data_IF_319298855796
#
_entry.id   IF_319298855796
#
_cell.length_a   1.000
_cell.length_b   1.000
_cell.length_c   1.000
_cell.angle_alpha   90.00
_cell.angle_beta   90.00
_cell.angle_gamma   90.00
#
_symmetry.space_group_name_H-M   'P 1'
#
loop_
_entity.id
_entity.type
_entity.pdbx_description
1 polymer ?
#
# COMPACT_ATOMS: atom_id res chain seq x y z
N UNK A 1 -6.27 10.29 -31.98
CA UNK A 1 -6.52 9.25 -32.30
C UNK A 1 -5.33 8.20 -31.57
N UNK A 2 -5.08 7.45 -30.71
CA UNK A 2 -4.83 6.44 -30.39
C UNK A 2 -3.44 5.86 -31.05
N UNK A 3 -2.27 5.79 -30.89
CA UNK A 3 -1.61 4.98 -31.77
C UNK A 3 -1.94 3.53 -32.20
N UNK A 4 -2.08 3.40 -33.31
CA UNK A 4 -2.22 1.34 -33.25
C UNK A 4 -1.31 0.60 -32.84
N UNK A 5 -2.00 -0.60 -32.16
CA UNK A 5 -1.14 -1.25 -30.87
C UNK A 5 0.09 -2.32 -32.01
N UNK A 6 1.12 -2.36 -31.26
CA UNK A 6 2.33 -3.10 -31.95
C UNK A 6 1.69 -4.03 -32.98
N UNK A 7 1.99 -3.90 -34.09
CA UNK A 7 1.30 -5.63 -34.80
C UNK A 7 1.71 -6.98 -34.42
N UNK A 8 2.91 -7.29 -33.48
CA UNK A 8 3.36 -8.54 -32.75
C UNK A 8 2.27 -8.78 -31.56
N UNK A 9 1.96 -7.55 -30.98
CA UNK A 9 0.48 -8.32 -29.89
C UNK A 9 -1.28 -7.88 -30.68
N UNK A 10 -1.21 -8.13 -31.75
CA UNK A 10 -2.52 -8.17 -32.41
C UNK A 10 -2.80 -9.45 -31.79
N UNK A 11 -2.42 -10.85 -31.82
CA UNK A 11 -2.90 -12.12 -31.17
C UNK A 11 -3.42 -11.69 -29.40
N UNK A 12 -2.90 -10.80 -28.84
CA UNK A 12 -3.04 -10.91 -27.50
C UNK A 12 -3.70 -9.27 -27.13
N UNK A 13 -4.08 -8.41 -27.85
CA UNK A 13 -5.22 -7.26 -28.15
C UNK A 13 -5.79 -7.45 -27.13
N UNK A 14 -6.82 -8.26 -26.76
CA UNK A 14 -8.10 -8.10 -26.02
C UNK A 14 -7.08 -8.48 -24.12
N UNK A 15 -6.42 -9.23 -24.15
CA UNK A 15 -5.73 -9.03 -22.90
C UNK A 15 -4.96 -8.16 -22.79
N UNK A 16 -3.70 -7.21 -23.17
CA UNK A 16 -3.79 -5.94 -23.19
C UNK A 16 -4.64 -5.08 -22.83
N UNK A 17 -5.54 -5.00 -23.69
CA UNK A 17 -6.90 -4.10 -23.21
C UNK A 17 -7.49 -4.60 -21.73
N UNK A 18 -7.47 -5.74 -21.61
CA UNK A 18 -8.20 -6.19 -20.33
C UNK A 18 -7.45 -5.87 -19.06
N UNK A 19 -5.70 -5.73 -19.26
CA UNK A 19 -4.72 -5.31 -18.23
C UNK A 19 -4.71 -4.04 -17.86
N UNK A 20 -5.04 -3.27 -19.15
CA UNK A 20 -5.31 -1.39 -19.17
C UNK A 20 -6.40 -1.53 -18.19
N UNK A 21 -7.31 -1.55 -18.54
CA UNK A 21 -8.64 -1.61 -17.97
C UNK A 21 -8.54 -1.65 -16.42
N UNK A 22 -8.20 -2.84 -16.19
CA UNK A 22 -8.04 -3.18 -14.61
C UNK A 22 -7.23 -1.90 -13.69
N UNK A 23 -5.68 -1.61 -14.45
CA UNK A 23 -5.14 -0.40 -13.76
C UNK A 23 -6.27 0.70 -13.99
N UNK A 24 -6.75 0.85 -14.90
CA UNK A 24 -7.05 2.40 -14.89
C UNK A 24 -8.29 2.04 -13.72
N UNK A 25 -9.25 1.11 -14.02
CA UNK A 25 -9.71 0.92 -12.42
C UNK A 25 -9.20 1.01 -11.29
N UNK A 26 -8.06 0.54 -10.53
CA UNK A 26 -7.47 0.74 -9.90
C UNK A 26 -7.00 2.30 -9.41
N UNK A 27 -7.07 2.69 -10.64
CA UNK A 27 -6.42 4.71 -10.54
C UNK A 27 -8.02 4.91 -10.07
N UNK A 28 -9.29 4.60 -10.49
CA UNK A 28 -10.66 5.38 -9.96
C UNK A 28 -10.78 4.55 -8.69
N UNK A 29 -10.49 3.73 -7.72
CA UNK A 29 -10.05 3.20 -6.81
C UNK A 29 -9.31 4.09 -5.91
N UNK A 30 -8.17 4.18 -6.01
CA UNK A 30 -7.20 5.33 -5.67
C UNK A 30 -8.34 6.42 -5.24
N UNK A 31 -9.09 7.72 -6.23
CA UNK A 31 -9.88 8.68 -6.38
C UNK A 31 -10.91 8.07 -5.24
N UNK A 32 -11.71 7.46 -5.43
CA UNK A 32 -13.01 6.85 -4.63
C UNK A 32 -12.65 6.54 -3.19
N UNK A 33 -11.49 6.39 -2.92
CA UNK A 33 -10.47 6.49 -1.65
C UNK A 33 -10.28 7.63 -1.25
N UNK A 34 -10.15 8.62 -1.95
CA UNK A 34 -9.52 9.88 -1.43
C UNK A 34 -10.88 10.55 -1.29
N UNK A 35 -12.06 10.22 -2.23
CA UNK A 35 -13.12 11.32 -2.11
C UNK A 35 -13.94 10.74 -0.53
N UNK A 36 -14.21 9.38 -0.08
CA UNK A 36 -14.72 8.79 0.59
C UNK A 36 -13.85 9.19 2.27
N UNK A 37 -11.99 9.28 2.29
CA UNK A 37 -11.88 10.16 2.97
C UNK A 37 -12.00 11.34 3.37
N UNK A 38 -11.82 12.16 2.32
CA UNK A 38 -12.18 13.76 2.44
C UNK A 38 -13.64 14.35 2.59
N UNK A 39 -14.71 13.37 2.50
CA UNK A 39 -15.89 13.42 3.16
C UNK A 39 -15.95 13.16 4.52
N UNK A 40 -15.35 12.08 5.12
CA UNK A 40 -15.34 11.76 6.42
C UNK A 40 -14.33 13.05 7.08
N UNK A 41 -12.92 13.29 6.82
CA UNK A 41 -12.95 14.45 7.43
C UNK A 41 -13.47 15.78 7.14
N UNK A 42 -14.21 16.03 6.21
CA UNK A 42 -15.24 17.14 6.54
C UNK A 42 -16.10 16.89 7.57
N UNK A 43 -16.36 15.73 7.80
CA UNK A 43 -17.50 15.98 9.14
C UNK A 43 -16.55 15.98 10.57
N UNK A 44 -15.32 16.31 10.75
CA UNK A 44 -14.76 16.74 11.46
C UNK A 44 -14.61 15.49 12.48
N UNK A 45 -14.33 14.40 12.15
CA UNK A 45 -14.61 13.18 12.73
C UNK A 45 -14.15 13.08 14.23
N UNK A 46 -12.70 13.85 14.44
CA UNK A 46 -11.70 13.80 15.76
C UNK A 46 -11.74 15.17 16.47
N UNK A 47 -11.79 14.88 17.95
CA UNK A 47 -11.87 15.85 18.69
C UNK A 47 -10.63 15.34 19.62
N UNK A 48 -9.75 16.61 20.04
CA UNK A 48 -8.82 16.13 21.64
C UNK A 48 -9.99 16.24 22.78
N UNK A 49 -10.15 15.67 23.51
CA UNK A 49 -10.26 15.71 25.34
C UNK A 49 -9.65 15.89 25.98
N UNK A 50 -9.29 16.39 27.26
CA UNK A 50 -8.83 16.45 28.57
C UNK A 50 -9.27 15.96 29.30
N UNK A 51 -8.82 14.43 29.94
CA UNK A 51 -9.62 13.62 31.14
C UNK A 51 -8.71 14.18 32.19
N UNK A 52 -8.90 14.49 33.22
CA UNK A 52 -8.60 14.29 34.31
C UNK A 52 -8.35 12.80 34.96
N UNK A 53 -6.97 12.93 35.79
CA UNK A 53 -6.64 11.21 36.01
C UNK A 53 -7.12 11.00 37.50
N UNK A 54 -6.91 10.14 38.65
CA UNK A 54 -7.11 10.36 40.20
C UNK A 54 -6.05 10.50 40.36
N UNK A 55 -4.43 10.26 39.65
CA UNK A 55 -3.09 10.70 40.28
C UNK A 55 -2.89 12.34 40.01
N UNK A 56 -3.87 12.96 39.47
CA UNK A 56 -3.80 14.66 39.09
C UNK A 56 -2.90 14.73 37.98
N UNK A 57 -2.74 13.63 37.44
CA UNK A 57 -2.24 13.75 35.57
C UNK A 57 -3.44 14.10 34.81
N UNK A 58 -2.95 15.15 33.77
CA UNK A 58 -4.33 15.62 32.52
C UNK A 58 -3.61 14.63 31.64
N UNK A 59 -5.02 13.89 30.82
CA UNK A 59 -4.65 12.69 29.81
C UNK A 59 -5.30 13.51 28.39
N UNK A 60 -4.79 14.36 27.51
CA UNK A 60 -5.61 14.47 26.35
C UNK A 60 -5.23 13.26 25.60
N UNK A 61 -6.41 12.68 25.33
CA UNK A 61 -7.09 11.75 24.53
C UNK A 61 -8.00 12.36 23.03
N UNK A 62 -7.39 10.98 22.22
CA UNK A 62 -8.61 11.02 21.01
C UNK A 62 -9.46 10.56 21.68
N UNK A 63 -10.60 11.38 20.41
CA UNK A 63 -12.12 11.00 20.93
C UNK A 63 -12.51 11.14 19.33
N UNK A 64 -13.18 9.88 18.95
CA UNK A 64 -13.77 10.13 18.18
C UNK A 64 -15.30 9.77 17.79
N UNK A 65 -15.70 10.89 16.95
CA UNK A 65 -17.29 10.66 17.11
C UNK A 65 -17.85 10.61 16.25
N UNK A 66 -17.62 9.76 14.99
CA UNK A 66 -17.58 8.93 13.71
C UNK A 66 -16.62 7.79 13.36
N UNK A 67 -16.71 6.77 13.45
CA UNK A 67 -16.82 5.27 12.78
C UNK A 67 -15.56 5.91 11.58
N UNK A 68 -14.67 5.03 11.04
CA UNK A 68 -13.76 5.17 10.07
C UNK A 68 -14.85 4.61 9.05
N UNK A 69 -15.21 5.46 7.73
CA UNK A 69 -16.18 4.69 6.55
C UNK A 69 -15.42 3.24 6.26
N UNK A 70 -16.41 2.35 6.58
CA UNK A 70 -16.13 0.88 5.72
C UNK A 70 -15.98 0.91 4.19
N UNK A 71 -16.53 1.64 4.05
CA UNK A 71 -15.89 2.05 2.34
C UNK A 71 -14.69 1.71 1.66
N UNK A 72 -13.93 2.65 3.01
CA UNK A 72 -12.59 2.89 2.74
C UNK A 72 -11.57 1.80 2.62
N UNK A 73 -12.61 0.41 3.32
CA UNK A 73 -11.40 -1.08 3.55
C UNK A 73 -12.32 -1.79 1.82
N UNK A 74 -13.80 -1.94 1.34
CA UNK A 74 -13.92 -2.27 0.60
C UNK A 74 -13.17 -1.36 -0.87
N UNK A 75 -13.10 -0.42 -0.77
CA UNK A 75 -11.92 0.21 -1.79
C UNK A 75 -10.73 -0.53 -1.92
N UNK A 76 -10.31 -0.45 -1.07
CA UNK A 76 -8.78 -0.84 -0.79
C UNK A 76 -8.68 -2.00 -1.22
N UNK A 77 -9.62 -2.91 -0.77
CA UNK A 77 -9.26 -4.05 -1.34
C UNK A 77 -9.82 -4.76 -2.59
N UNK A 78 -10.68 -4.23 -3.01
CA UNK A 78 -10.63 -3.95 -4.62
C UNK A 78 -9.71 -3.14 -5.22
N UNK A 79 -8.78 -2.55 -5.27
CA UNK A 79 -7.63 -1.77 -5.56
C UNK A 79 -6.75 -2.97 -5.58
N UNK A 80 -6.11 -3.42 -4.56
CA UNK A 80 -5.56 -4.98 -4.48
C UNK A 80 -5.79 -5.99 -5.25
N UNK A 81 -6.96 -6.04 -5.35
CA UNK A 81 -7.27 -7.12 -6.46
C UNK A 81 -7.11 -6.87 -7.62
N UNK A 82 -7.51 -5.53 -8.37
CA UNK A 82 -7.58 -5.29 -9.44
C UNK A 82 -5.82 -5.45 -9.77
N UNK A 83 -4.97 -4.85 -9.26
CA UNK A 83 -3.60 -4.57 -9.08
C UNK A 83 -2.78 -6.12 -9.59
N UNK A 84 -3.10 -7.27 -8.38
CA UNK A 84 -3.29 -8.31 -8.12
C UNK A 84 -3.51 -8.93 -9.73
N UNK A 85 -4.78 -8.57 -10.49
CA UNK A 85 -5.34 -9.73 -11.46
C UNK A 85 -4.74 -8.94 -12.54
N UNK A 86 -4.22 -7.79 -12.43
CA UNK A 86 -3.46 -7.16 -13.62
C UNK A 86 -1.95 -7.91 -14.01
N UNK A 87 -1.51 -8.15 -13.20
CA UNK A 87 -0.49 -8.59 -13.07
C UNK A 87 -0.13 -10.54 -13.43
N UNK A 88 -1.57 -10.88 -13.08
CA UNK A 88 -1.55 -12.59 -13.39
C UNK A 88 -2.05 -12.55 -14.76
N UNK A 89 -2.77 -11.11 -15.49
CA UNK A 89 -3.46 -11.29 -16.57
C UNK A 89 -2.10 -11.40 -17.37
N UNK A 90 -1.39 -10.10 -17.39
CA UNK A 90 -0.30 -9.79 -18.02
C UNK A 90 0.57 -10.94 -18.54
N UNK A 91 0.61 -11.94 -17.28
CA UNK A 91 1.67 -12.81 -17.68
C UNK A 91 0.87 -14.37 -18.07
N UNK A 92 -0.59 -14.00 -18.06
CA UNK A 92 -1.23 -15.36 -18.91
C UNK A 92 -1.41 -14.29 -20.48
N UNK A 93 -1.17 -12.96 -20.67
CA UNK A 93 -1.29 -12.88 -22.39
C UNK A 93 0.65 -12.89 -22.51
N UNK A 94 1.30 -12.55 -21.95
CA UNK A 94 2.88 -13.08 -22.38
C UNK A 94 2.78 -14.32 -22.74
N UNK A 95 2.45 -15.47 -21.68
CA UNK A 95 2.85 -16.75 -22.11
C UNK A 95 1.74 -17.04 -23.64
N UNK A 96 0.44 -16.31 -24.39
CA UNK A 96 0.08 -16.58 -25.00
C UNK A 96 0.72 -16.47 -26.04
N UNK A 97 1.50 -15.23 -26.44
CA UNK A 97 2.38 -14.73 -27.12
C UNK A 97 3.28 -15.11 -27.22
N UNK A 98 4.21 -16.15 -26.54
CA UNK A 98 5.20 -16.19 -26.69
C UNK A 98 5.17 -18.31 -27.02
N UNK A 99 4.31 -18.43 -26.99
CA UNK A 99 3.83 -19.63 -27.00
C UNK A 99 3.17 -20.22 -28.61
N UNK A 100 2.01 -19.34 -28.78
CA UNK A 100 1.10 -19.32 -30.18
C UNK A 100 0.25 -19.74 -29.82
N UNK A 101 -0.25 -19.98 -28.71
CA UNK A 101 -1.32 -20.65 -27.69
C UNK A 101 -2.47 -20.24 -27.30
N UNK A 102 -3.37 -20.64 -27.38
CA UNK A 102 -4.82 -19.53 -26.27
C UNK A 102 -5.82 -20.78 -26.20
N UNK A 103 -5.62 -21.72 -24.87
CA UNK A 103 -4.96 -20.85 -23.85
C UNK A 103 -3.78 -21.75 -23.86
N UNK A 104 -2.82 -20.77 -23.67
CA UNK A 104 -1.45 -21.30 -23.25
C UNK A 104 -0.70 -22.50 -22.60
N UNK A 105 0.13 -23.62 -22.75
CA UNK A 105 0.80 -24.29 -22.16
C UNK A 105 1.26 -24.10 -20.51
N UNK A 106 0.42 -24.95 -19.71
CA UNK A 106 -0.05 -24.73 -18.21
C UNK A 106 -0.54 -23.59 -17.86
N UNK A 107 -1.48 -22.91 -18.40
CA UNK A 107 -2.10 -21.90 -18.07
C UNK A 107 -2.68 -22.28 -16.57
N UNK A 108 -3.73 -23.00 -16.33
CA UNK A 108 -3.70 -22.88 -14.90
C UNK A 108 -3.06 -23.18 -13.56
N UNK A 109 -1.30 -23.33 -14.44
CA UNK A 109 -0.94 -23.06 -12.89
C UNK A 109 -0.09 -21.49 -13.26
N UNK A 110 -0.01 -20.47 -14.10
CA UNK A 110 0.55 -19.44 -14.20
C UNK A 110 -0.20 -18.42 -12.94
N UNK A 111 0.52 -18.08 -12.72
CA UNK A 111 0.41 -16.62 -11.68
C UNK A 111 1.70 -15.85 -11.67
N UNK A 112 1.47 -14.69 -11.31
CA UNK A 112 3.00 -13.57 -11.04
C UNK A 112 3.49 -13.86 -10.35
N UNK A 113 4.53 -14.06 -10.32
CA UNK A 113 5.28 -14.58 -9.20
C UNK A 113 5.47 -13.45 -8.45
N UNK A 114 5.41 -13.73 -6.93
CA UNK A 114 5.93 -12.51 -5.68
C UNK A 114 6.63 -13.62 -4.46
N UNK A 115 7.95 -13.54 -4.87
CA UNK A 115 8.50 -14.65 -3.44
C UNK A 115 9.80 -13.95 -2.65
N UNK A 116 9.49 -13.94 -1.08
CA UNK A 116 10.48 -13.49 -0.16
C UNK A 116 11.75 -14.13 -0.28
N UNK A 117 12.38 -14.99 -0.48
CA UNK A 117 13.25 -15.82 -1.03
C UNK A 117 13.64 -16.55 -1.78
N UNK A 118 14.90 -16.69 -2.17
CA UNK A 118 15.56 -17.54 -3.40
C UNK A 118 14.68 -19.22 -3.37
N UNK A 119 14.94 -19.63 -2.16
CA UNK A 119 14.58 -21.06 -2.11
C UNK A 119 13.10 -21.35 -2.58
N UNK A 120 12.20 -20.48 -2.08
CA UNK A 120 10.89 -20.33 -2.65
C UNK A 120 10.59 -19.94 -3.98
N UNK A 121 11.30 -19.26 -4.74
CA UNK A 121 11.39 -19.22 -6.31
C UNK A 121 12.16 -20.39 -6.81
N UNK A 122 13.07 -20.73 -6.82
CA UNK A 122 13.51 -22.31 -6.78
C UNK A 122 12.01 -23.36 -6.80
N UNK A 123 11.51 -23.33 -5.95
CA UNK A 123 10.63 -24.00 -5.37
C UNK A 123 9.01 -24.07 -6.59
N UNK A 124 8.96 -22.66 -7.09
CA UNK A 124 7.89 -22.52 -7.70
C UNK A 124 8.45 -22.52 -9.49
N UNK A 125 10.11 -22.64 -9.76
CA UNK A 125 10.20 -22.43 -11.31
C UNK A 125 9.27 -23.51 -12.10
N UNK A 126 9.14 -24.73 -11.57
CA UNK A 126 8.73 -25.20 -12.38
C UNK A 126 6.81 -25.02 -13.50
N UNK A 127 5.92 -24.15 -12.99
CA UNK A 127 5.49 -23.34 -13.07
C UNK A 127 5.33 -22.43 -14.41
N UNK A 128 7.13 -21.82 -14.49
CA UNK A 128 7.16 -21.12 -15.64
C UNK A 128 8.34 -22.17 -16.48
N UNK A 129 7.99 -23.08 -16.68
CA UNK A 129 9.14 -23.92 -17.33
C UNK A 129 8.89 -23.89 -19.11
N UNK A 130 7.55 -23.50 -19.17
CA UNK A 130 7.07 -22.90 -20.57
C UNK A 130 7.19 -21.63 -21.19
N UNK A 131 8.12 -21.19 -20.14
CA UNK A 131 8.06 -19.93 -20.54
C UNK A 131 9.60 -19.53 -20.85
N UNK A 132 9.89 -18.80 -21.84
CA UNK A 132 11.24 -18.62 -22.35
C UNK A 132 12.08 -18.40 -21.62
N UNK A 133 13.62 -18.35 -20.93
CA UNK A 133 14.61 -18.03 -20.26
C UNK A 133 14.75 -16.26 -20.14
N UNK A 134 14.42 -15.57 -21.03
CA UNK A 134 14.25 -13.70 -20.94
C UNK A 134 13.56 -13.41 -20.24
N UNK A 135 12.13 -14.06 -20.27
CA UNK A 135 11.16 -13.82 -19.40
C UNK A 135 10.68 -14.37 -17.92
N UNK A 136 11.77 -15.60 -17.32
CA UNK A 136 11.69 -15.82 -16.63
C UNK A 136 13.01 -15.49 -15.93
N UNK A 137 14.13 -15.41 -16.30
CA UNK A 137 15.00 -13.91 -16.00
C UNK A 137 14.84 -12.34 -15.18
N UNK A 138 13.70 -11.95 -16.22
CA UNK A 138 12.69 -10.76 -15.94
C UNK A 138 11.75 -10.74 -14.90
N UNK A 139 11.40 -11.91 -14.80
CA UNK A 139 10.57 -12.40 -13.44
C UNK A 139 11.03 -12.41 -11.77
N UNK A 140 12.09 -12.77 -12.43
CA UNK A 140 13.32 -13.13 -11.23
C UNK A 140 13.59 -11.86 -10.88
N UNK A 141 13.68 -10.95 -11.35
CA UNK A 141 15.24 -10.08 -11.26
C UNK A 141 13.92 -9.32 -10.48
N UNK A 142 12.85 -8.71 -10.13
CA UNK A 142 11.91 -7.96 -9.89
C UNK A 142 11.74 -8.45 -8.54
N UNK A 143 11.99 -9.89 -8.23
CA UNK A 143 11.19 -10.12 -6.60
C UNK A 143 11.98 -9.36 -5.43
N UNK A 144 10.90 -9.81 -5.01
CA UNK A 144 11.71 -8.96 -3.14
C UNK A 144 12.86 -9.10 -2.73
N UNK A 145 13.35 -10.03 -2.86
CA UNK A 145 14.67 -11.05 -2.33
C UNK A 145 15.82 -10.19 -3.25
N UNK A 146 15.67 -9.92 -4.50
CA UNK A 146 16.61 -9.15 -5.30
C UNK A 146 16.67 -7.81 -4.86
N UNK A 147 15.77 -7.37 -4.63
CA UNK A 147 15.78 -5.68 -3.98
C UNK A 147 16.90 -5.39 -2.84
N UNK A 148 17.50 -4.71 -3.05
CA UNK A 148 18.78 -3.78 -2.31
C UNK A 148 17.91 -4.02 -0.81
N UNK A 149 16.56 -2.97 -0.57
CA UNK A 149 15.40 -2.85 0.59
C UNK A 149 14.51 -3.88 -0.04
N UNK A 150 14.45 -5.26 0.88
CA UNK A 150 13.47 -6.10 0.50
C UNK A 150 12.20 -5.62 0.96
N UNK A 151 12.05 -5.24 2.39
CA UNK A 151 10.45 -4.45 2.50
C UNK A 151 10.18 -3.31 1.81
N UNK A 152 11.05 -2.83 0.99
CA UNK A 152 10.48 -1.63 0.17
C UNK A 152 9.83 -1.87 -1.05
N UNK A 153 10.11 -3.47 -1.54
CA UNK A 153 9.66 -3.66 -2.36
C UNK A 153 8.41 -3.76 -2.97
N UNK A 154 8.00 -3.31 -3.90
CA UNK A 154 6.39 -3.04 -4.28
C UNK A 154 6.10 -4.39 -4.34
N UNK A 155 6.03 -5.05 -5.16
CA UNK A 155 5.76 -6.47 -5.50
C UNK A 155 5.44 -7.27 -3.98
N UNK A 156 6.42 -7.06 -2.98
CA UNK A 156 6.48 -7.07 -1.68
C UNK A 156 5.07 -6.48 -0.72
N UNK A 157 5.20 -5.39 -0.59
CA UNK A 157 4.30 -4.64 -0.46
C UNK A 157 3.23 -5.42 -1.06
N UNK A 158 2.49 -5.39 -1.93
CA UNK A 158 1.25 -5.70 -2.55
C UNK A 158 0.53 -6.86 -2.40
N UNK A 159 1.82 -8.24 -2.19
CA UNK A 159 1.32 -9.58 -1.75
C UNK A 159 1.10 -9.64 -0.03
N UNK A 160 1.63 -8.20 0.58
CA UNK A 160 1.38 -8.02 2.02
C UNK A 160 0.27 -7.64 2.24
N UNK A 161 0.05 -6.40 1.40
CA UNK A 161 -1.26 -6.08 1.69
C UNK A 161 -2.50 -6.80 0.74
N UNK A 162 -2.56 -7.54 -0.05
CA UNK A 162 -3.59 -8.24 -0.89
C UNK A 162 -3.90 -9.56 0.09
N UNK A 163 -2.67 -10.20 1.50
CA UNK A 163 -2.27 -11.23 1.67
C UNK A 163 -3.53 -10.67 3.39
N UNK A 164 -3.17 -9.74 3.69
CA UNK A 164 -3.73 -8.85 5.02
C UNK A 164 -5.34 -8.93 4.74
N UNK A 165 -5.62 -8.54 3.71
CA UNK A 165 -6.97 -8.15 2.90
C UNK A 165 -8.06 -9.27 3.07
N UNK A 166 -7.50 -10.52 2.63
CA UNK A 166 -7.74 -11.46 2.29
C UNK A 166 -7.72 -12.66 3.34
N UNK A 167 -7.41 -12.36 4.77
CA UNK A 167 -7.14 -13.85 5.11
C UNK A 167 -7.11 -13.80 6.89
N UNK A 168 -7.42 -11.92 7.09
CA UNK A 168 -7.92 -12.02 8.51
C UNK A 168 -8.96 -10.87 8.98
N UNK A 169 -10.09 -11.41 9.59
CA UNK A 169 -11.31 -11.13 9.72
C UNK A 169 -11.23 -10.01 10.63
N UNK A 170 -11.29 -8.47 10.04
CA UNK A 170 -11.73 -7.29 10.51
C UNK A 170 -10.13 -6.88 11.28
N UNK A 171 -9.17 -6.67 10.66
CA UNK A 171 -8.24 -5.32 11.31
C UNK A 171 -8.05 -4.28 9.85
N UNK A 172 -9.38 -3.45 9.80
CA UNK A 172 -9.69 -2.99 9.00
C UNK A 172 -8.60 -1.63 8.93
N UNK A 173 -8.72 -1.10 8.07
CA UNK A 173 -7.52 0.71 8.33
C UNK A 173 -8.16 1.29 9.97
N UNK A 174 -7.02 1.99 10.11
CA UNK A 174 -6.82 3.05 11.47
C UNK A 174 -6.11 3.96 11.17
N UNK A 175 -6.78 4.86 11.97
CA UNK A 175 -6.12 6.12 12.48
C UNK A 175 -4.76 6.58 12.58
N UNK A 176 -3.79 6.97 11.60
CA UNK A 176 -2.37 6.48 12.50
C UNK A 176 -2.28 8.12 12.74
N UNK A 177 -1.45 8.93 13.88
CA UNK A 177 -0.80 9.87 14.15
C UNK A 177 0.25 10.32 13.29
N UNK A 178 0.65 10.57 12.41
CA UNK A 178 1.52 11.18 10.92
C UNK A 178 2.16 12.27 12.28
N UNK A 179 2.24 13.40 12.54
CA UNK A 179 2.42 14.85 13.18
C UNK A 179 1.94 14.87 14.46
N UNK A 180 2.90 15.61 15.24
CA UNK A 180 2.69 15.99 16.40
C UNK A 180 3.35 17.55 16.72
N UNK A 181 3.04 18.26 16.85
CA UNK A 181 3.49 19.32 17.58
C UNK A 181 2.89 20.26 18.98
N UNK A 182 3.57 20.32 19.89
CA UNK A 182 3.54 20.71 21.23
C UNK A 182 4.16 21.54 21.39
N UNK A 183 3.19 22.93 22.09
CA UNK A 183 4.35 23.80 23.10
C UNK A 183 3.43 24.14 24.35
N UNK A 184 4.58 23.95 25.18
CA UNK A 184 3.90 24.09 26.68
C UNK A 184 4.38 24.81 27.55
N UNK A 185 4.35 25.74 28.62
CA UNK A 185 4.99 26.30 29.37
C UNK A 185 5.80 25.02 30.75
N UNK A 186 6.62 25.10 30.39
CA UNK A 186 7.51 24.24 31.03
C UNK A 186 7.41 24.66 32.43
N UNK A 187 7.73 26.15 32.83
CA UNK A 187 7.93 26.36 34.21
C UNK A 187 6.16 26.01 35.17
N UNK A 188 5.02 25.64 34.43
CA UNK A 188 4.06 25.08 35.25
C UNK A 188 3.37 23.74 34.53
N UNK A 189 4.18 23.23 33.70
CA UNK A 189 3.39 22.08 32.97
C UNK A 189 4.55 21.28 33.19
N UNK A 190 4.84 19.91 33.27
CA UNK A 190 4.97 18.74 33.71
C UNK A 190 4.49 18.12 32.32
N UNK A 191 5.82 17.99 31.49
CA UNK A 191 4.92 16.28 30.19
C UNK A 191 5.94 15.37 30.83
N UNK A 192 4.48 14.06 31.13
CA UNK A 192 4.99 13.35 31.81
C UNK A 192 4.77 11.64 30.67
N UNK A 193 3.91 12.10 29.07
CA UNK A 193 4.54 11.08 27.85
C UNK A 193 4.20 12.40 26.81
N UNK A 194 4.65 11.81 25.54
CA UNK A 194 3.78 12.22 24.40
C UNK A 194 3.97 11.21 23.17
N UNK A 195 2.97 11.49 22.87
CA UNK A 195 2.31 10.36 21.50
C UNK A 195 4.07 10.32 20.30
N UNK A 196 3.44 9.18 19.80
CA UNK A 196 4.79 8.99 18.75
C UNK A 196 3.72 8.49 17.63
N UNK A 197 4.35 8.77 16.50
CA UNK A 197 4.23 8.37 14.60
C UNK A 197 3.40 7.31 15.43
N UNK A 198 1.96 6.34 14.89
CA UNK A 198 1.56 4.87 14.88
C UNK A 198 0.32 4.98 14.97
N UNK A 199 -0.65 3.48 15.08
CA UNK A 199 -1.87 3.21 15.04
C UNK A 199 -2.58 3.95 16.39
N UNK A 200 -3.72 5.02 16.35
CA UNK A 200 -4.46 5.58 17.57
C UNK A 200 -5.57 5.03 17.50
N UNK A 201 -6.15 4.51 18.34
CA UNK A 201 -7.64 3.82 18.85
C UNK A 201 -8.25 5.24 19.42
N UNK A 202 -9.58 4.91 19.29
CA UNK A 202 -10.40 5.76 20.24
C UNK A 202 -10.23 5.67 21.78
N UNK A 203 -10.08 7.04 22.09
CA UNK A 203 -9.70 7.02 23.88
C UNK A 203 -8.13 6.64 24.46
N UNK A 204 -7.86 6.59 22.97
CA UNK A 204 -6.26 6.26 23.17
C UNK A 204 -5.47 7.58 24.06
N UNK A 205 -4.54 7.69 24.71
CA UNK A 205 -3.61 8.91 25.24
C UNK A 205 -2.57 9.47 24.17
N UNK A 206 -2.79 11.18 23.75
CA UNK A 206 -2.09 11.14 23.02
C UNK A 206 -0.80 11.81 24.23
N UNK A 207 -0.86 13.18 24.51
CA UNK A 207 0.10 13.87 25.89
C UNK A 207 -0.59 13.53 27.39
N UNK A 208 0.59 13.15 28.11
CA UNK A 208 0.22 12.81 29.68
C UNK A 208 0.78 14.30 30.07
N UNK A 209 0.01 15.55 30.80
CA UNK A 209 0.69 16.79 31.73
C UNK A 209 0.54 16.60 33.05
N UNK A 210 1.43 16.64 33.79
CA UNK A 210 0.83 17.32 35.20
C UNK A 210 1.06 18.68 35.23
N UNK A 211 0.24 19.26 35.72
CA UNK A 211 -0.23 20.69 35.75
C UNK A 211 0.38 21.37 37.18
N UNK A 212 0.59 22.73 36.94
CA UNK A 212 0.76 23.14 38.99
C UNK A 212 -0.44 23.29 38.98
N UNK A 213 -0.75 23.61 40.35
CA UNK A 213 -1.77 23.97 41.18
C UNK A 213 -2.20 25.17 40.98
N UNK A 214 -3.60 25.13 40.81
CA UNK A 214 -4.65 26.26 40.10
C UNK A 214 -4.18 26.77 38.65
N UNK A 215 -2.96 25.96 38.04
CA UNK A 215 -3.39 26.17 36.44
C UNK A 215 -4.30 25.64 35.63
N UNK A 216 -5.10 26.48 34.54
CA UNK A 216 -5.47 25.94 34.16
C UNK A 216 -5.26 26.21 32.21
N UNK A 217 -5.33 25.04 31.43
CA UNK A 217 -4.51 24.97 30.18
C UNK A 217 -5.24 26.05 29.44
N UNK A 218 -4.29 27.36 28.46
CA UNK A 218 -5.23 28.27 27.93
C UNK A 218 -4.15 28.06 26.64
N UNK A 219 -4.20 28.50 25.08
CA UNK A 219 -3.33 28.47 24.14
C UNK A 219 -2.08 29.11 23.84
N UNK A 220 -1.75 30.06 25.09
CA UNK A 220 -0.71 30.78 25.52
C UNK A 220 0.28 30.10 26.10
N UNK A 221 -0.24 29.19 26.99
CA UNK A 221 0.80 28.15 28.15
C UNK A 221 0.48 27.00 27.49
N UNK A 222 -0.52 25.91 26.40
CA UNK A 222 -0.27 25.18 25.82
C UNK A 222 -1.01 25.17 25.04
N UNK A 223 -0.16 24.62 23.42
CA UNK A 223 -0.54 24.54 22.15
C UNK A 223 -0.44 23.00 21.63
N UNK A 224 -1.71 21.89 21.27
CA UNK A 224 -1.32 20.85 20.66
C UNK A 224 -1.84 20.95 19.31
N UNK A 225 -1.40 20.60 18.11
CA UNK A 225 -1.80 20.11 16.89
C UNK A 225 -1.07 18.64 16.35
N UNK A 226 -1.81 18.21 16.23
CA UNK A 226 -1.89 16.30 15.29
C UNK A 226 -2.64 16.65 14.35
N UNK A 227 -1.49 15.43 13.50
CA UNK A 227 -1.98 15.29 11.80
C UNK A 227 -2.34 13.92 12.45
N UNK A 228 -3.38 13.54 11.19
CA UNK A 228 -3.78 11.75 11.39
C UNK A 228 -4.02 11.98 10.17
N UNK A 229 -3.55 10.55 9.41
CA UNK A 229 -3.37 9.69 8.56
C UNK A 229 -4.68 8.64 8.54
N UNK A 230 -4.45 7.90 7.37
CA UNK A 230 -5.35 6.79 7.31
C UNK A 230 -4.28 5.06 7.50
N UNK A 231 -4.24 4.38 7.90
CA UNK A 231 -3.46 3.25 7.19
C UNK A 231 -3.65 2.08 7.73
N UNK A 232 -2.98 1.02 7.14
CA UNK A 232 -3.00 -0.10 8.04
C UNK A 232 -2.62 -0.55 9.14
N UNK A 233 -3.78 -1.44 9.88
CA UNK A 233 -3.17 -1.30 11.73
C UNK A 233 -1.97 -1.88 11.70
N UNK A 234 -1.48 -3.56 11.07
CA UNK A 234 -0.44 -3.73 10.81
C UNK A 234 0.65 -3.45 10.02
N UNK A 235 0.90 -2.22 9.89
CA UNK A 235 1.88 -1.72 8.81
C UNK A 235 3.28 -2.43 9.44
N UNK A 236 4.15 -3.18 8.74
CA UNK A 236 5.60 -3.61 9.10
C UNK A 236 6.17 -1.91 8.46
N UNK A 237 6.80 -1.55 9.76
CA UNK A 237 7.92 -0.72 9.37
C UNK A 237 9.09 -1.05 9.33
N UNK A 238 10.17 -0.89 7.99
CA UNK A 238 11.07 -1.45 7.85
C UNK A 238 12.33 -0.43 7.41
N UNK A 239 13.66 -0.59 7.53
CA UNK A 239 14.73 -0.21 7.05
C UNK A 239 14.53 0.69 5.89
N UNK A 240 14.54 1.60 5.64
CA UNK A 240 14.21 2.21 4.15
C UNK A 240 15.60 3.54 3.91
N UNK A 241 15.50 3.87 2.73
CA UNK A 241 16.82 4.49 1.97
C UNK A 241 17.26 5.37 2.85
N UNK A 242 17.11 6.19 4.10
CA UNK A 242 17.57 6.68 5.02
C UNK A 242 18.36 6.36 5.92
N UNK A 243 18.46 4.78 6.14
CA UNK A 243 18.82 3.71 7.07
C UNK A 243 17.99 4.09 8.31
N UNK A 244 16.61 4.68 8.58
CA UNK A 244 15.96 4.50 9.41
C UNK A 244 14.69 3.59 9.40
N UNK A 245 14.18 3.20 10.16
CA UNK A 245 12.93 2.17 10.07
C UNK A 245 11.64 3.45 9.74
N UNK A 246 11.02 2.75 8.75
CA UNK A 246 9.47 3.47 8.54
C UNK A 246 8.65 2.78 7.70
N UNK A 247 7.94 3.91 7.43
CA UNK A 247 6.25 2.89 6.74
C UNK A 247 7.09 3.03 5.18
N UNK A 248 6.87 1.78 4.46
CA UNK A 248 7.59 1.59 3.23
C UNK A 248 6.46 2.42 2.30
N UNK A 249 7.70 3.43 1.59
CA UNK A 249 6.77 4.61 0.75
C UNK A 249 5.81 5.83 1.33
N UNK A 250 6.03 5.35 2.72
CA UNK A 250 5.28 6.95 3.57
C UNK A 250 3.94 6.49 3.87
N UNK A 251 2.88 7.60 3.38
CA UNK A 251 1.25 7.17 3.82
C UNK A 251 0.79 5.99 3.07
N UNK A 252 -0.20 5.71 3.39
CA UNK A 252 -0.59 5.06 2.42
C UNK A 252 -1.51 5.52 1.05
N UNK A 253 -1.73 6.64 1.06
CA UNK A 253 -1.92 7.19 -0.70
C UNK A 253 -0.90 7.18 -1.10
N UNK A 254 0.02 7.70 -0.72
CA UNK A 254 1.43 7.29 -1.75
C UNK A 254 1.89 6.08 -1.93
N UNK A 255 1.62 4.60 -1.44
CA UNK A 255 1.52 3.40 -1.37
C UNK A 255 0.82 3.06 -2.39
N UNK A 256 -0.65 2.98 -2.28
CA UNK A 256 -1.30 3.03 -3.10
C UNK A 256 -0.96 3.72 -4.97
N UNK A 257 -0.96 4.77 -4.82
CA UNK A 257 -0.26 5.31 -6.12
C UNK A 257 0.92 4.84 -6.25
N UNK A 258 1.55 4.46 -5.93
CA UNK A 258 2.89 3.91 -6.08
C UNK A 258 3.04 2.29 -7.07
N UNK A 259 1.83 1.91 -5.81
CA UNK A 259 1.42 0.19 -6.08
C UNK A 259 0.62 -0.06 -7.48
N UNK A 260 0.31 1.33 -8.27
CA UNK A 260 -0.97 1.60 -9.40
C UNK A 260 0.64 1.62 -10.60
N UNK A 261 1.25 2.77 -10.42
CA UNK A 261 2.43 3.07 -10.92
C UNK A 261 3.51 2.32 -11.59
N UNK A 262 3.54 1.47 -10.48
CA UNK A 262 4.95 0.11 -10.79
C UNK A 262 4.13 -0.94 -11.40
N UNK A 263 3.03 -1.34 -11.14
CA UNK A 263 2.24 -2.51 -11.68
C UNK A 263 2.26 -2.40 -13.26
N UNK A 264 1.95 -0.87 -13.54
CA UNK A 264 1.81 -0.30 -14.62
C UNK A 264 3.31 -0.51 -15.82
N UNK A 265 4.24 -0.02 -14.52
CA UNK A 265 5.54 0.00 -15.42
C UNK A 265 5.75 -2.10 -15.54
N UNK A 266 5.47 -2.79 -14.30
CA UNK A 266 6.37 -4.11 -14.39
C UNK A 266 5.41 -4.88 -15.74
N UNK A 267 4.37 -4.58 -16.10
CA UNK A 267 3.58 -5.17 -16.93
C UNK A 267 3.75 -4.58 -18.28
N UNK A 268 4.23 -3.29 -18.57
CA UNK A 268 4.75 -2.25 -19.71
C UNK A 268 5.68 -2.94 -20.18
N UNK A 269 6.64 -3.32 -19.70
CA UNK A 269 7.96 -3.67 -19.59
C UNK A 269 7.98 -5.02 -19.94
N UNK A 270 7.54 -6.16 -19.19
CA UNK A 270 7.63 -7.38 -19.52
C UNK A 270 6.69 -7.73 -21.27
N UNK A 271 5.99 -6.91 -21.20
CA UNK A 271 5.40 -7.11 -22.95
C UNK A 271 6.29 -6.60 -23.53
N UNK A 272 7.12 -5.38 -23.49
CA UNK A 272 8.01 -5.35 -24.41
C UNK A 272 9.22 -6.15 -24.47
N UNK A 273 9.51 -7.02 -23.46
CA UNK A 273 10.11 -7.98 -23.46
C UNK A 273 9.81 -9.26 -24.23
N UNK A 274 8.83 -9.56 -24.29
CA UNK A 274 7.68 -11.06 -24.71
C UNK A 274 8.02 -10.49 -26.25
N UNK A 275 7.59 -9.18 -26.85
CA UNK A 275 7.37 -8.73 -28.14
C UNK A 275 8.96 -8.97 -28.82
N UNK A 276 10.37 -8.12 -28.03
CA UNK A 276 11.48 -8.46 -28.84
C UNK A 276 11.77 -9.94 -28.56
N UNK A 277 11.37 -10.99 -27.79
CA UNK A 277 11.88 -12.36 -27.87
C UNK A 277 10.95 -12.82 -29.03
N UNK A 278 9.57 -12.59 -29.49
CA UNK A 278 9.26 -12.53 -30.57
C UNK A 278 9.30 -12.26 -31.85
N UNK A 279 9.96 -10.87 -32.10
CA UNK A 279 10.71 -10.47 -33.18
C UNK A 279 11.78 -10.56 -33.64
N UNK A 280 12.57 -11.51 -32.65
CA UNK A 280 13.93 -11.78 -32.83
C UNK A 280 13.70 -13.29 -33.23
N UNK A 281 12.75 -14.24 -33.15
CA UNK A 281 12.52 -15.38 -33.75
C UNK A 281 11.92 -15.15 -35.12
N UNK A 282 11.60 -14.28 -35.58
CA UNK A 282 10.99 -14.17 -36.98
C UNK A 282 11.90 -13.85 -37.64
N UNK A 283 12.37 -15.05 -38.58
CA UNK A 283 13.24 -14.95 -40.31
C UNK A 283 13.41 -14.18 -40.87
#
# INVERSE_FOLDING_TARGET
MAEPFPAVFTPIAFEIQLVHARLDRADEQVRMFQETWDEYLSTRPHKLRHTPESDGTLTVRLHRTRPLPVELSVTFGELLYELRAALDNCLYAIAVLVSGENPPPSAGRLEWPIRETPTEWKSQAGRYRDLPPVIREALEKVQPYQAELPGWNSLGILHELARVDRHRSMHGLGLYLSHLRMKADLRYIEVLDQGRPGIIGDGDPIVSLRLAEGLLLAPDNFDLRVEFDVDVTNVTESIGPTGQPGRPWGSLDKRLRTLVLVTRQYTTELLGIAADHVLGRTP
#
